data_IF_860490751274
#
_entry.id   IF_860490751274
#
_cell.length_a   1.000
_cell.length_b   1.000
_cell.length_c   1.000
_cell.angle_alpha   90.00
_cell.angle_beta   90.00
_cell.angle_gamma   90.00
#
_symmetry.space_group_name_H-M   'P 1'
#
loop_
_entity.id
_entity.type
_entity.pdbx_description
1 polymer ?
#
# COMPACT_ATOMS: atom_id res chain seq x y z
N UNK A 1 13.23 9.62 13.92
CA UNK A 1 12.13 8.51 13.66
C UNK A 1 12.27 8.76 12.37
N UNK A 2 11.80 9.95 11.83
CA UNK A 2 11.29 10.41 10.48
C UNK A 2 12.51 9.93 9.55
N UNK A 3 13.24 10.39 9.68
CA UNK A 3 14.58 10.07 9.50
C UNK A 3 15.10 8.53 8.69
N UNK A 4 14.83 7.86 9.88
CA UNK A 4 14.91 6.23 9.57
C UNK A 4 14.38 5.67 9.07
N UNK A 5 12.92 6.18 8.83
CA UNK A 5 11.50 5.60 8.17
C UNK A 5 11.95 6.36 6.66
N UNK A 6 12.24 7.65 6.47
CA UNK A 6 12.73 7.89 5.01
C UNK A 6 13.89 6.87 4.22
N UNK A 7 14.86 6.40 5.12
CA UNK A 7 16.09 5.89 4.46
C UNK A 7 15.35 4.19 4.24
N UNK A 8 14.48 3.69 5.25
CA UNK A 8 14.25 2.45 5.02
C UNK A 8 13.42 2.85 3.77
N UNK A 9 12.10 3.43 3.22
CA UNK A 9 11.67 3.09 2.36
C UNK A 9 12.45 3.51 0.91
N UNK A 10 13.15 4.36 0.99
CA UNK A 10 14.03 4.77 -0.28
C UNK A 10 14.95 3.71 -0.69
N UNK A 11 15.75 2.90 0.69
CA UNK A 11 16.94 2.37 0.06
C UNK A 11 16.22 0.98 0.20
N UNK A 12 15.40 0.31 1.18
CA UNK A 12 15.43 -1.43 1.19
C UNK A 12 13.49 -1.36 0.68
N UNK A 13 12.91 -0.61 1.06
CA UNK A 13 11.51 -0.97 0.70
C UNK A 13 10.96 -1.01 -0.75
N UNK A 14 10.99 0.63 -1.54
CA UNK A 14 10.28 0.67 -2.62
C UNK A 14 11.10 -0.34 -3.63
N UNK A 15 12.83 -0.07 -3.53
CA UNK A 15 13.40 -1.45 -4.26
C UNK A 15 13.14 -2.32 -4.47
N UNK A 16 12.73 -3.23 -3.34
CA UNK A 16 12.55 -4.42 -3.20
C UNK A 16 10.73 -4.62 -3.13
N UNK A 17 9.84 -3.53 -3.60
CA UNK A 17 8.35 -3.52 -4.29
C UNK A 17 8.84 -3.49 -5.83
N UNK A 18 9.33 -3.31 -6.20
CA UNK A 18 9.64 -3.12 -8.05
C UNK A 18 9.20 -4.09 -8.66
N UNK A 19 9.58 -4.82 -8.53
CA UNK A 19 9.97 -6.37 -9.04
C UNK A 19 8.03 -7.01 -9.00
N UNK A 20 7.67 -6.83 -7.61
CA UNK A 20 6.48 -7.46 -7.22
C UNK A 20 5.44 -6.66 -7.91
N UNK A 21 5.24 -5.52 -7.81
CA UNK A 21 4.69 -4.44 -8.46
C UNK A 21 3.97 -4.53 -9.39
N UNK A 22 5.35 -4.60 -9.80
CA UNK A 22 5.49 -5.15 -11.95
C UNK A 22 4.85 -6.32 -12.37
N UNK A 23 4.93 -7.49 -11.60
CA UNK A 23 4.15 -8.99 -11.51
C UNK A 23 3.11 -8.68 -11.22
N UNK A 24 2.50 -7.79 -10.07
CA UNK A 24 1.01 -7.50 -9.82
C UNK A 24 0.29 -6.88 -10.74
N UNK A 25 0.95 -5.81 -11.67
CA UNK A 25 0.42 -5.16 -12.54
C UNK A 25 -0.07 -6.23 -13.59
N UNK A 26 1.16 -6.64 -14.20
CA UNK A 26 0.93 -7.93 -15.60
C UNK A 26 -0.05 -8.77 -15.12
N UNK A 27 -0.41 -9.21 -14.13
CA UNK A 27 -1.23 -10.04 -13.28
C UNK A 27 -2.94 -9.46 -13.37
N UNK A 28 -2.88 -8.46 -13.23
CA UNK A 28 -4.22 -7.70 -12.89
C UNK A 28 -4.48 -6.78 -14.35
N UNK A 29 -3.72 -6.76 -15.16
CA UNK A 29 -3.83 -6.53 -16.81
C UNK A 29 -3.75 -4.84 -16.56
N UNK A 30 -2.85 -4.18 -15.55
CA UNK A 30 -3.03 -2.91 -14.94
C UNK A 30 -3.98 -2.59 -14.30
N UNK A 31 -4.12 -3.09 -13.04
CA UNK A 31 -5.37 -2.80 -12.35
C UNK A 31 -6.98 -2.85 -13.31
N UNK A 32 -7.10 -3.56 -14.11
CA UNK A 32 -7.91 -4.04 -14.50
C UNK A 32 -8.95 -4.56 -13.95
N UNK A 33 -8.55 -5.78 -13.70
CA UNK A 33 -8.99 -6.78 -12.19
C UNK A 33 -8.38 -7.44 -11.28
N UNK A 34 -8.89 -7.30 -9.92
CA UNK A 34 -8.38 -7.73 -8.83
C UNK A 34 -7.21 -9.26 -8.72
N UNK A 35 -6.51 -9.42 -9.03
CA UNK A 35 -5.28 -10.87 -9.63
C UNK A 35 -6.12 -11.92 -8.21
N UNK A 36 -6.29 -13.15 -8.30
CA UNK A 36 -6.65 -13.86 -7.59
C UNK A 36 -5.49 -14.17 -6.31
N UNK A 37 -6.66 -14.12 -5.25
CA UNK A 37 -5.44 -14.20 -3.64
C UNK A 37 -4.57 -15.15 -3.52
N UNK A 38 -2.82 -14.72 -4.51
CA UNK A 38 -2.13 -16.13 -4.53
C UNK A 38 -1.56 -15.86 -2.95
N UNK A 39 -2.62 -16.58 -2.31
CA UNK A 39 -1.63 -16.70 -0.64
C UNK A 39 -0.26 -17.93 -1.35
N UNK A 40 0.48 -17.79 -2.14
CA UNK A 40 2.12 -18.21 -2.40
C UNK A 40 2.54 -17.65 -1.25
N UNK A 41 3.14 -19.14 -0.32
CA UNK A 41 3.39 -18.34 0.72
C UNK A 41 5.11 -18.05 0.71
N UNK A 42 5.22 -17.36 1.18
CA UNK A 42 6.92 -16.56 1.10
C UNK A 42 7.28 -17.71 1.91
N UNK A 43 8.22 -18.45 0.88
CA UNK A 43 9.32 -19.50 1.58
C UNK A 43 10.48 -19.11 2.56
N UNK A 44 9.76 -18.90 3.57
CA UNK A 44 10.41 -18.70 4.84
C UNK A 44 11.08 -19.67 5.27
N UNK A 45 12.47 -20.21 5.29
CA UNK A 45 13.18 -20.71 6.10
C UNK A 45 12.56 -20.88 7.42
N UNK A 46 11.84 -21.84 7.92
CA UNK A 46 11.31 -22.27 9.24
C UNK A 46 11.61 -21.99 10.60
N UNK A 47 12.95 -21.20 10.62
CA UNK A 47 13.54 -20.35 11.67
C UNK A 47 13.12 -18.83 11.64
N UNK A 48 12.31 -18.65 11.17
CA UNK A 48 12.21 -16.92 11.28
C UNK A 48 11.29 -16.75 12.18
N UNK A 49 11.48 -15.63 12.76
CA UNK A 49 10.41 -14.96 13.84
C UNK A 49 9.84 -14.15 13.22
N UNK A 50 8.54 -14.63 13.06
CA UNK A 50 7.33 -14.00 12.98
C UNK A 50 6.70 -13.20 14.10
N UNK A 51 5.74 -11.67 13.54
CA UNK A 51 5.06 -11.44 14.10
C UNK A 51 4.21 -10.87 13.49
N UNK A 52 2.72 -10.71 13.85
CA UNK A 52 1.40 -10.57 13.21
C UNK A 52 1.17 -9.30 13.32
N UNK A 53 0.89 -8.59 12.39
CA UNK A 53 0.41 -7.40 12.61
C UNK A 53 -0.99 -7.05 11.89
N UNK A 54 -1.61 -6.05 13.08
CA UNK A 54 -3.23 -5.89 12.55
C UNK A 54 -3.21 -4.97 11.91
N UNK A 55 -4.25 -4.54 10.34
CA UNK A 55 -3.71 -3.44 9.79
C UNK A 55 -5.65 -3.01 8.98
N UNK A 56 -5.48 -2.17 9.32
CA UNK A 56 -7.13 -1.44 8.87
C UNK A 56 -6.67 -1.60 7.61
N UNK A 57 -7.17 -1.87 6.49
CA UNK A 57 -7.67 -1.59 4.90
C UNK A 57 -8.80 -0.40 4.73
N UNK A 58 -8.13 0.48 3.49
CA UNK A 58 -9.06 1.23 3.05
C UNK A 58 -9.36 0.60 1.41
N UNK A 59 -10.53 -0.24 1.29
CA UNK A 59 -10.71 -0.37 0.32
C UNK A 59 -11.93 -0.02 -0.37
N UNK A 60 -12.19 -0.09 -1.39
CA UNK A 60 -13.60 0.38 -2.34
C UNK A 60 -14.64 -0.79 -2.50
N UNK A 61 -14.38 -2.05 -2.51
CA UNK A 61 -15.26 -3.27 -2.65
C UNK A 61 -15.75 -2.84 -0.96
N UNK A 62 -17.12 -3.07 -0.97
CA UNK A 62 -18.09 -3.63 0.49
C UNK A 62 -17.99 -4.84 0.35
N UNK A 63 -18.33 -5.90 1.80
CA UNK A 63 -18.47 -5.23 3.13
C UNK A 63 -18.60 -4.31 4.10
N UNK A 64 -16.69 -4.90 4.02
CA UNK A 64 -16.73 -4.42 5.62
C UNK A 64 -15.26 -3.85 4.95
N UNK A 65 -15.02 -2.91 5.76
CA UNK A 65 -13.57 -2.11 6.74
C UNK A 65 -12.94 -3.46 7.22
N UNK A 66 -12.64 -4.15 6.70
CA UNK A 66 -11.68 -5.64 7.22
C UNK A 66 -10.33 -5.66 7.96
N UNK A 67 -10.43 -5.23 9.07
CA UNK A 67 -8.65 -5.61 9.89
C UNK A 67 -8.16 -6.88 9.01
N UNK A 68 -7.10 -6.63 8.44
CA UNK A 68 -6.33 -7.35 8.06
C UNK A 68 -5.36 -8.23 8.75
N UNK A 69 -5.20 -9.28 9.39
CA UNK A 69 -3.78 -10.02 10.15
C UNK A 69 -2.55 -10.33 8.85
N UNK A 70 -1.58 -9.80 8.96
CA UNK A 70 -0.57 -10.46 8.42
C UNK A 70 0.63 -10.78 9.30
N UNK A 71 1.39 -11.90 9.26
CA UNK A 71 2.22 -12.63 9.77
C UNK A 71 3.74 -12.21 8.97
N UNK A 72 4.65 -11.00 9.30
CA UNK A 72 5.53 -10.47 9.42
C UNK A 72 6.73 -11.18 9.49
N UNK A 73 8.20 -11.38 8.68
CA UNK A 73 8.82 -12.03 8.95
C UNK A 73 9.98 -10.69 7.96
N UNK A 74 11.40 -11.22 8.41
CA UNK A 74 12.75 -10.29 7.66
C UNK A 74 11.95 -10.71 6.54
N UNK A 75 12.26 -12.34 6.03
CA UNK A 75 11.99 -12.58 4.52
C UNK A 75 10.66 -12.66 4.04
N UNK A 76 9.71 -11.70 4.53
CA UNK A 76 8.18 -11.50 3.80
C UNK A 76 7.71 -10.48 4.98
N UNK A 77 8.23 -9.10 4.42
CA UNK A 77 8.16 -7.96 5.50
C UNK A 77 6.62 -7.16 4.94
N UNK A 78 6.32 -6.43 5.70
CA UNK A 78 4.78 -6.28 5.87
C UNK A 78 4.19 -5.12 4.39
N UNK A 79 5.19 -4.31 3.96
CA UNK A 79 4.76 -3.80 2.46
C UNK A 79 4.68 -4.76 1.38
N UNK A 80 5.29 -6.20 1.47
CA UNK A 80 5.24 -7.14 0.13
C UNK A 80 4.04 -8.27 0.39
N UNK A 81 4.01 -7.99 1.55
CA UNK A 81 2.53 -9.01 2.02
C UNK A 81 1.51 -8.24 1.37
N UNK A 82 1.60 -6.77 1.79
CA UNK A 82 0.67 -5.98 1.42
C UNK A 82 0.02 -6.12 0.04
N UNK A 83 0.95 -5.77 -0.47
CA UNK A 83 0.97 -5.39 -2.24
C UNK A 83 0.57 -6.96 -2.49
N UNK A 84 1.17 -8.05 -1.79
CA UNK A 84 0.04 -9.24 -3.09
C UNK A 84 -1.22 -9.26 -2.65
N UNK A 85 -1.52 -8.79 -1.91
CA UNK A 85 -2.98 -8.19 -1.57
C UNK A 85 -3.80 -7.23 -2.04
N UNK A 86 -3.20 -6.73 -3.18
CA UNK A 86 -3.64 -5.18 -3.84
C UNK A 86 -3.32 -3.85 -2.82
N UNK A 87 -2.80 -4.01 -1.57
CA UNK A 87 -2.61 -3.37 -1.00
C UNK A 87 -1.31 -2.31 -0.63
N UNK A 88 -1.48 -1.08 -0.42
CA UNK A 88 -0.31 -0.29 -0.15
C UNK A 88 -0.19 0.22 1.38
N UNK A 89 0.91 -0.45 2.09
CA UNK A 89 1.39 0.13 3.05
C UNK A 89 1.49 1.40 3.82
N UNK A 90 0.97 2.16 4.34
CA UNK A 90 1.27 3.86 5.28
C UNK A 90 2.81 3.54 5.64
N UNK A 91 3.42 2.63 6.17
CA UNK A 91 4.15 2.59 6.86
C UNK A 91 5.55 1.13 6.55
N UNK A 92 6.88 1.69 6.29
CA UNK A 92 7.69 0.24 6.06
C UNK A 92 8.26 -1.08 6.73
N UNK A 93 8.00 -1.07 8.11
CA UNK A 93 8.04 -1.77 9.35
C UNK A 93 6.96 -2.44 10.08
N UNK A 94 6.02 -1.56 10.41
CA UNK A 94 4.45 -1.97 11.31
C UNK A 94 3.44 -1.25 10.58
N UNK A 95 3.10 -1.06 9.23
CA UNK A 95 1.58 -0.49 9.06
C UNK A 95 0.58 -0.47 9.79
N UNK A 96 0.24 0.61 10.61
CA UNK A 96 -1.53 0.47 10.53
C UNK A 96 -2.18 0.43 9.74
N UNK A 97 -2.59 1.36 9.08
CA UNK A 97 -3.25 0.96 7.69
C UNK A 97 -2.46 0.79 6.44
N UNK A 98 -3.15 0.08 5.64
CA UNK A 98 -2.75 -0.49 4.46
C UNK A 98 -4.13 0.31 2.90
N UNK A 99 -3.53 1.12 1.87
CA UNK A 99 -4.79 1.79 1.18
C UNK A 99 -4.47 0.37 -0.11
N UNK A 100 -5.72 0.02 -1.02
CA UNK A 100 -5.66 -0.48 -2.36
C UNK A 100 -5.18 0.43 -3.00
N UNK A 101 -4.64 -0.34 -4.07
CA UNK A 101 -4.36 0.19 -5.18
C UNK A 101 -4.92 0.52 -6.28
N UNK A 102 -6.20 0.65 -6.17
CA UNK A 102 -7.20 1.07 -7.20
C UNK A 102 -7.30 2.83 -6.77
N UNK A 103 -7.44 2.45 -5.06
CA UNK A 103 -8.15 3.97 -4.61
C UNK A 103 -6.83 5.02 -4.75
N UNK A 104 -5.50 4.48 -4.55
CA UNK A 104 -4.13 5.22 -4.71
C UNK A 104 -3.87 5.76 -6.02
N UNK A 105 -4.99 4.71 -7.33
CA UNK A 105 -4.30 5.12 -8.60
C UNK A 105 -5.48 6.38 -8.88
N UNK A 106 -6.74 6.02 -8.60
CA UNK A 106 -7.77 6.97 -9.17
C UNK A 106 -7.93 8.36 -8.50
N UNK A 107 -6.87 8.76 -6.97
CA UNK A 107 -6.46 9.72 -6.20
C UNK A 107 -5.10 10.11 -7.55
N UNK A 108 -4.11 9.18 -7.21
CA UNK A 108 -3.05 9.86 -7.92
C UNK A 108 -3.66 10.59 -9.92
N UNK A 109 -4.58 9.48 -10.66
CA UNK A 109 -5.14 10.00 -11.58
C UNK A 109 -6.00 11.27 -11.28
N UNK A 110 -6.80 11.66 -10.30
CA UNK A 110 -7.76 12.60 -10.18
C UNK A 110 -6.49 13.82 -9.57
N UNK A 111 -5.06 13.97 -9.11
CA UNK A 111 -4.14 15.09 -8.94
C UNK A 111 -3.46 15.23 -9.83
N UNK A 112 -3.80 14.55 -11.37
CA UNK A 112 -3.12 15.34 -12.61
C UNK A 112 -4.54 16.32 -13.48
N UNK A 113 -5.48 16.34 -12.69
CA UNK A 113 -6.74 16.78 -13.18
C UNK A 113 -6.89 18.38 -12.09
N UNK A 114 -6.54 18.29 -10.98
CA UNK A 114 -6.93 19.21 -10.04
C UNK A 114 -5.24 19.55 -9.55
N UNK A 115 -5.51 20.75 -8.62
CA UNK A 115 -4.46 21.09 -7.64
C UNK A 115 -4.42 19.93 -6.58
N UNK A 116 -3.25 18.93 -6.01
CA UNK A 116 -3.63 18.27 -5.41
C UNK A 116 -3.63 18.83 -4.10
N UNK A 117 -4.55 18.12 -3.45
CA UNK A 117 -5.08 18.14 -2.09
C UNK A 117 -5.69 16.91 -1.20
N UNK A 118 -4.15 16.55 -0.46
CA UNK A 118 -4.53 15.42 -0.15
C UNK A 118 -5.26 15.64 1.29
N UNK A 119 -5.64 16.38 1.87
CA UNK A 119 -6.23 17.42 3.45
C UNK A 119 -7.88 16.87 2.46
N UNK A 120 -8.11 17.77 1.58
CA UNK A 120 -9.55 17.77 0.82
C UNK A 120 -9.95 16.20 0.70
N UNK A 121 -9.31 15.43 0.25
CA UNK A 121 -9.29 14.16 -0.27
C UNK A 121 -9.86 13.23 0.92
N UNK A 122 -8.58 13.43 2.32
CA UNK A 122 -8.90 12.85 3.36
C UNK A 122 -10.12 13.09 3.95
N UNK A 123 -10.37 14.28 4.17
CA UNK A 123 -11.98 15.22 4.63
C UNK A 123 -12.98 14.22 3.95
N UNK A 124 -13.24 14.10 2.66
CA UNK A 124 -14.19 14.01 2.26
C UNK A 124 -14.48 12.61 2.26
N UNK A 125 -13.47 11.68 2.00
CA UNK A 125 -13.01 9.93 2.36
C UNK A 125 -13.65 9.72 4.08
N UNK A 126 -13.18 10.48 5.08
CA UNK A 126 -13.37 9.95 6.47
C UNK A 126 -14.91 10.31 6.27
N UNK A 127 -15.81 11.62 5.68
CA UNK A 127 -17.11 11.60 5.79
C UNK A 127 -17.64 10.80 5.21
N UNK A 128 -17.35 10.13 3.94
CA UNK A 128 -17.34 9.41 3.32
C UNK A 128 -17.55 7.51 4.12
N UNK A 129 -16.68 7.48 4.65
CA UNK A 129 -16.83 6.61 5.27
C UNK A 129 -17.59 6.28 6.40
N UNK A 130 -17.79 7.53 7.14
CA UNK A 130 -18.29 7.58 8.22
C UNK A 130 -19.81 7.50 8.46
N UNK A 131 -20.06 8.12 7.08
CA UNK A 131 -21.78 8.12 6.36
C UNK A 131 -22.21 6.81 6.17
N UNK A 132 -21.09 5.62 6.19
CA UNK A 132 -21.50 4.30 5.87
C UNK A 132 -21.41 3.27 6.94
N UNK A 133 -21.68 4.11 8.13
CA UNK A 133 -21.09 3.18 9.51
C UNK A 133 -19.60 2.99 10.00
N UNK A 134 -18.63 2.97 9.03
CA UNK A 134 -17.02 2.72 9.33
C UNK A 134 -16.62 3.93 10.14
N UNK A 135 -16.56 4.17 11.85
CA UNK A 135 -15.67 4.90 12.25
C UNK A 135 -14.27 4.69 12.37
N UNK A 136 -13.17 5.51 11.75
CA UNK A 136 -11.63 5.26 11.92
C UNK A 136 -11.33 5.63 13.58
N UNK A 137 -11.30 4.88 13.69
CA UNK A 137 -11.30 4.96 15.27
C UNK A 137 -9.62 5.55 15.82
N UNK A 138 -8.59 5.38 14.87
CA UNK A 138 -7.27 5.31 14.87
C UNK A 138 -6.44 7.11 15.50
N UNK A 139 -5.80 6.69 16.73
CA UNK A 139 -5.60 8.11 17.29
C UNK A 139 -4.21 8.70 16.51
N UNK A 140 -3.81 8.74 15.37
CA UNK A 140 -3.18 9.09 14.47
C UNK A 140 -4.22 9.69 12.80
N UNK A 141 -4.33 10.52 12.60
CA UNK A 141 -5.29 11.02 11.53
C UNK A 141 -5.28 10.04 10.30
N UNK A 142 -6.39 9.74 9.43
CA UNK A 142 -6.25 9.33 8.20
C UNK A 142 -5.43 9.97 7.45
N UNK A 143 -5.57 11.39 7.43
CA UNK A 143 -4.88 12.16 6.30
C UNK A 143 -3.37 11.88 6.79
N UNK A 144 -2.46 12.00 7.49
CA UNK A 144 -0.99 11.17 8.03
C UNK A 144 -0.89 10.21 7.04
N UNK A 145 -1.55 8.68 7.31
CA UNK A 145 -1.41 7.37 7.17
C UNK A 145 -1.41 7.65 4.96
N UNK A 146 -2.73 8.19 4.98
CA UNK A 146 -2.83 7.73 3.60
C UNK A 146 -1.99 9.11 2.40
N UNK A 147 -1.47 10.21 3.52
CA UNK A 147 -0.65 11.10 2.77
C UNK A 147 0.83 10.06 2.56
N UNK A 148 0.92 9.34 3.60
CA UNK A 148 2.50 8.64 3.56
C UNK A 148 2.49 6.74 2.54
N UNK A 149 1.05 6.23 2.41
CA UNK A 149 1.22 5.89 1.48
C UNK A 149 0.84 6.12 -0.04
N UNK A 150 0.44 7.14 -0.18
CA UNK A 150 0.41 8.36 -1.29
C UNK A 150 1.79 8.52 -1.38
N UNK A 151 2.43 9.14 -1.64
CA UNK A 151 3.39 9.53 -1.38
C UNK A 151 4.75 8.41 -1.70
N UNK A 152 4.57 7.17 -1.03
CA UNK A 152 5.36 6.26 -1.47
C UNK A 152 5.07 5.31 -2.12
N UNK A 153 3.64 4.91 -2.79
CA UNK A 153 2.99 4.82 -3.90
C UNK A 153 3.82 5.33 -5.59
N UNK A 154 3.41 6.67 -5.35
CA UNK A 154 3.69 7.35 -6.15
C UNK A 154 4.88 7.73 -6.46
N UNK A 155 6.17 6.80 -5.36
CA UNK A 155 7.46 7.16 -5.92
C UNK A 155 7.77 5.62 -6.44
N UNK A 156 7.22 4.66 -5.97
CA UNK A 156 7.03 3.39 -6.30
C UNK A 156 6.73 2.74 -7.59
N UNK A 157 5.58 3.74 -8.34
CA UNK A 157 4.82 3.96 -9.85
C UNK A 157 6.08 4.53 -10.50
N UNK A 158 6.78 6.12 -10.36
CA UNK A 158 7.44 5.91 -10.83
C UNK A 158 9.11 5.37 -11.24
N UNK A 159 9.33 4.82 -10.32
CA UNK A 159 10.60 3.83 -10.33
C UNK A 159 10.11 2.79 -10.91
N UNK A 160 9.14 2.54 -10.69
CA UNK A 160 8.89 0.97 -11.41
C UNK A 160 8.34 1.46 -13.35
N UNK A 161 8.18 3.25 -13.65
CA UNK A 161 8.21 3.21 -14.76
C UNK A 161 9.20 3.07 -15.42
N UNK A 162 10.39 4.10 -14.84
CA UNK A 162 11.83 3.80 -15.61
C UNK A 162 12.10 2.22 -15.42
N UNK A 163 11.84 1.45 -14.78
CA UNK A 163 12.54 -0.03 -15.02
C UNK A 163 11.69 -0.51 -16.23
N UNK A 164 10.49 0.00 -16.98
CA UNK A 164 10.04 -0.16 -18.37
C UNK A 164 10.86 0.32 -19.47
N UNK A 165 11.61 1.39 -19.23
CA UNK A 165 12.33 2.54 -20.33
C UNK A 165 13.50 2.29 -20.08
N UNK A 166 14.27 1.37 -19.27
CA UNK A 166 15.66 0.92 -19.63
C UNK A 166 15.36 -0.87 -19.29
N UNK A 167 15.50 -1.06 -21.23
CA UNK A 167 15.76 -2.16 -21.32
C UNK A 167 17.98 -2.29 -21.14
N UNK A 168 17.89 -2.96 -20.51
CA UNK A 168 19.36 -3.75 -20.35
C UNK A 168 20.44 -3.14 -21.53
N UNK A 169 21.27 -2.59 -20.68
CA UNK A 169 22.28 -1.47 -21.30
C UNK A 169 23.48 -3.12 -21.27
#
# INVERSE_FOLDING_TARGET
>A
KKFNQWQCWSNEVIPSLIGPYLTYQYKSSSLCHQPALQNDPVECTASCHRRTLEVTRVFFQFPDLEVLNIDCCPCAPAPLQLLKFGLFACAPIAPSLAVDLHVLELVRTLFVWITPNTTAWCEALEVFLTARGYKLSTKDNLRHRFSNAYHWYSVLVTNAGDHIYEPLQ
#
